data_IF_503754671051
#
_entry.id   IF_503754671051
#
_cell.length_a   1.000
_cell.length_b   1.000
_cell.length_c   1.000
_cell.angle_alpha   90.00
_cell.angle_beta   90.00
_cell.angle_gamma   90.00
#
_symmetry.space_group_name_H-M   'P 1'
#
loop_
_entity.id
_entity.type
_entity.pdbx_description
1 polymer ?
#
# COMPACT_ATOMS: atom_id res chain seq x y z
N UNK A 1 -5.55 10.74 -6.78
CA UNK A 1 -6.91 9.63 -7.15
C UNK A 1 -6.50 8.74 -8.10
N UNK A 2 -7.10 9.07 -9.41
CA UNK A 2 -6.92 8.30 -10.36
C UNK A 2 -6.13 8.49 -11.53
N UNK A 3 -6.88 10.20 -11.29
CA UNK A 3 -7.01 10.62 -12.89
C UNK A 3 -5.51 11.84 -12.43
N UNK A 4 -5.50 12.28 -11.02
CA UNK A 4 -4.51 12.98 -11.14
C UNK A 4 -3.90 12.69 -9.23
N UNK A 5 -2.59 13.54 -9.24
CA UNK A 5 -2.28 13.99 -7.89
C UNK A 5 -2.78 15.43 -7.48
N UNK A 6 -3.62 15.41 -6.05
CA UNK A 6 -4.45 15.95 -5.41
C UNK A 6 -3.29 16.40 -4.22
N UNK A 7 -2.95 17.91 -4.02
CA UNK A 7 -2.36 18.02 -2.73
C UNK A 7 -3.40 18.59 -1.77
N UNK A 8 -2.75 18.98 -0.68
CA UNK A 8 -3.83 19.25 0.91
C UNK A 8 -4.38 20.91 -0.15
N UNK A 9 -5.94 21.17 0.34
CA UNK A 9 -5.39 22.69 0.23
C UNK A 9 -7.69 22.94 -0.19
N UNK A 10 -7.86 23.36 -0.27
CA UNK A 10 -9.58 24.10 -0.91
C UNK A 10 -9.83 24.34 0.11
N UNK A 11 -11.45 24.32 -0.71
CA UNK A 11 -12.76 24.59 0.34
C UNK A 11 -13.36 23.23 1.09
N UNK A 12 -13.20 23.56 2.43
CA UNK A 12 -13.92 22.52 3.16
C UNK A 12 -15.38 22.76 4.22
N UNK A 13 -16.42 21.86 4.06
CA UNK A 13 -17.36 22.42 4.78
C UNK A 13 -17.15 20.96 5.65
N UNK A 14 -18.17 20.98 7.09
CA UNK A 14 -17.80 20.38 8.11
C UNK A 14 -19.29 20.20 8.42
N UNK A 15 -19.40 18.98 7.94
CA UNK A 15 -21.01 18.14 8.30
C UNK A 15 -20.54 17.77 9.72
N UNK A 16 -21.79 18.72 10.07
CA UNK A 16 -21.80 18.67 11.33
C UNK A 16 -23.60 18.57 12.26
N UNK A 17 -23.81 18.06 12.82
CA UNK A 17 -25.32 18.49 13.34
C UNK A 17 -25.98 17.06 13.19
N UNK A 18 -27.40 17.88 13.21
CA UNK A 18 -28.31 16.79 13.34
C UNK A 18 -29.08 16.75 11.60
N UNK A 19 -29.52 15.38 11.15
CA UNK A 19 -29.84 15.25 9.50
C UNK A 19 -30.50 15.99 9.36
N UNK A 20 -31.57 16.93 9.76
CA UNK A 20 -32.26 18.23 9.14
C UNK A 20 -31.43 19.13 8.83
N UNK A 21 -30.30 19.83 9.56
CA UNK A 21 -29.56 20.70 9.39
C UNK A 21 -28.70 20.35 8.25
N UNK A 22 -28.35 18.78 8.15
CA UNK A 22 -27.51 18.65 6.85
C UNK A 22 -28.11 18.40 5.98
N UNK A 23 -29.45 18.31 5.78
CA UNK A 23 -29.74 18.46 4.79
C UNK A 23 -29.78 20.25 3.73
N UNK A 24 -30.74 20.76 5.15
CA UNK A 24 -30.53 22.01 4.90
C UNK A 24 -29.20 22.47 4.44
N UNK A 25 -28.29 22.68 4.93
CA UNK A 25 -26.91 22.86 4.64
C UNK A 25 -26.27 21.88 2.85
N UNK A 26 -27.03 20.81 2.56
CA UNK A 26 -26.54 20.19 0.99
C UNK A 26 -27.40 21.17 0.83
N UNK A 27 -28.49 21.74 0.32
CA UNK A 27 -29.25 22.33 -0.31
C UNK A 27 -28.76 23.49 -0.71
N UNK A 28 -28.39 24.39 0.66
CA UNK A 28 -27.60 25.49 0.44
C UNK A 28 -26.29 25.28 -0.41
N UNK A 29 -25.23 24.64 -0.58
CA UNK A 29 -24.16 24.31 -1.32
C UNK A 29 -24.76 24.51 -2.20
N UNK A 30 -26.09 23.50 -3.10
CA UNK A 30 -26.61 23.10 -4.13
C UNK A 30 -26.71 24.46 -4.87
N UNK A 31 -27.35 25.13 -3.97
CA UNK A 31 -28.08 26.20 -4.78
C UNK A 31 -26.75 27.41 -4.92
N UNK A 32 -25.69 27.42 -3.88
CA UNK A 32 -24.59 28.00 -4.42
C UNK A 32 -23.49 28.01 -5.49
N UNK A 33 -23.86 26.84 -6.37
CA UNK A 33 -23.39 25.52 -6.93
C UNK A 33 -21.84 26.10 -6.17
N UNK A 34 -21.60 24.77 -5.78
CA UNK A 34 -20.18 24.80 -4.43
C UNK A 34 -19.32 24.24 -5.36
N UNK A 35 -19.91 22.80 -5.93
CA UNK A 35 -19.51 22.39 -7.02
C UNK A 35 -20.20 23.18 -8.63
N UNK A 36 -18.69 23.24 -9.24
CA UNK A 36 -19.18 23.88 -10.49
C UNK A 36 -18.15 23.05 -11.59
N UNK A 37 -17.97 23.71 -12.89
CA UNK A 37 -17.44 23.40 -14.17
C UNK A 37 -15.59 23.50 -13.51
N UNK A 38 -15.23 23.74 -12.73
CA UNK A 38 -13.93 24.27 -12.54
C UNK A 38 -13.50 23.59 -11.23
N UNK A 39 -14.19 22.89 -10.44
CA UNK A 39 -14.03 21.73 -9.60
C UNK A 39 -13.40 20.16 -10.24
N UNK A 40 -12.34 20.24 -9.32
CA UNK A 40 -11.69 18.46 -10.27
C UNK A 40 -11.94 17.76 -9.17
N UNK A 41 -11.63 17.89 -8.00
CA UNK A 41 -11.90 16.44 -7.34
C UNK A 41 -12.60 16.90 -6.17
N UNK A 42 -13.74 16.34 -5.57
CA UNK A 42 -14.53 16.41 -4.57
C UNK A 42 -14.32 14.90 -3.13
N UNK A 43 -13.59 15.22 -2.39
CA UNK A 43 -13.75 14.47 -0.77
C UNK A 43 -14.54 14.42 0.12
N UNK A 44 -14.97 13.32 0.32
CA UNK A 44 -15.81 12.96 1.14
C UNK A 44 -15.16 12.26 2.20
N UNK A 45 -14.77 12.88 3.25
CA UNK A 45 -13.91 12.01 4.72
C UNK A 45 -14.78 11.74 5.74
N UNK A 46 -14.78 10.83 6.10
CA UNK A 46 -15.53 10.30 7.62
C UNK A 46 -14.64 8.91 8.31
N UNK A 47 -14.40 9.22 9.53
CA UNK A 47 -14.13 8.01 10.12
C UNK A 47 -15.40 7.44 11.09
N UNK A 48 -15.59 6.28 11.01
CA UNK A 48 -16.59 5.50 12.02
C UNK A 48 -15.94 4.49 13.01
N UNK A 49 -16.19 4.26 14.51
CA UNK A 49 -15.50 3.30 15.23
C UNK A 49 -16.68 2.98 15.28
N UNK A 50 -16.03 1.13 15.53
CA UNK A 50 -16.94 0.04 15.87
C UNK A 50 -16.24 -0.30 17.18
N UNK A 51 -17.08 -0.34 18.66
CA UNK A 51 -16.02 -0.43 19.63
C UNK A 51 -16.20 -1.83 20.06
N UNK A 52 -17.44 -3.31 19.72
CA UNK A 52 -17.40 -4.65 19.88
C UNK A 52 -16.06 -4.90 19.16
N UNK A 53 -15.29 -4.73 18.09
CA UNK A 53 -13.92 -5.67 17.62
C UNK A 53 -13.13 -4.49 17.66
N UNK A 54 -13.01 -3.05 18.18
CA UNK A 54 -12.24 -2.27 18.90
C UNK A 54 -11.73 -1.60 17.46
N UNK A 55 -12.15 -1.33 16.04
CA UNK A 55 -11.48 -1.33 14.93
C UNK A 55 -12.37 0.04 14.11
N UNK A 56 -11.63 1.12 13.87
CA UNK A 56 -11.40 2.61 13.04
C UNK A 56 -11.73 1.99 11.62
N UNK A 57 -12.77 1.94 11.04
CA UNK A 57 -13.25 2.20 9.13
C UNK A 57 -12.92 4.02 8.91
N UNK A 58 -11.81 3.99 8.35
CA UNK A 58 -11.29 5.30 7.70
C UNK A 58 -11.71 4.79 6.57
N UNK A 59 -12.74 6.30 6.07
CA UNK A 59 -13.20 6.01 4.85
C UNK A 59 -12.92 7.50 4.10
N UNK A 60 -12.42 7.59 2.95
CA UNK A 60 -12.36 8.22 1.91
C UNK A 60 -12.71 8.46 0.57
N UNK A 61 -14.39 9.00 0.10
CA UNK A 61 -14.66 8.62 -1.06
C UNK A 61 -14.49 9.87 -2.27
N UNK A 62 -14.14 9.72 -3.18
CA UNK A 62 -13.40 10.83 -4.43
C UNK A 62 -14.25 10.69 -5.66
N UNK A 63 -14.67 12.08 -5.50
CA UNK A 63 -15.65 11.76 -7.12
C UNK A 63 -14.51 12.78 -7.77
N UNK A 64 -13.63 12.28 -8.77
CA UNK A 64 -13.08 13.48 -9.96
C UNK A 64 -13.84 13.54 -11.20
N UNK A 65 -13.68 14.64 -11.09
CA UNK A 65 -14.64 15.78 -12.47
C UNK A 65 -13.84 16.21 -13.40
N UNK A 66 -13.87 15.06 -14.32
CA UNK A 66 -13.01 15.38 -15.90
C UNK A 66 -13.60 16.77 -16.91
N UNK A 67 -12.95 17.91 -16.88
CA UNK A 67 -12.85 18.90 -17.81
C UNK A 67 -13.63 18.79 -19.10
N UNK A 68 -14.42 17.05 -19.75
CA UNK A 68 -14.95 17.26 -20.52
C UNK A 68 -16.41 16.41 -19.69
N UNK A 69 -16.47 16.38 -18.73
CA UNK A 69 -17.68 16.57 -17.85
C UNK A 69 -17.91 15.25 -17.64
N UNK A 70 -17.65 14.21 -17.15
CA UNK A 70 -17.44 12.78 -16.82
C UNK A 70 -17.32 12.78 -15.59
N UNK A 71 -17.80 11.97 -14.53
CA UNK A 71 -17.18 12.06 -13.20
C UNK A 71 -16.64 10.47 -12.58
N UNK A 72 -15.29 10.44 -12.46
CA UNK A 72 -14.55 9.43 -11.96
C UNK A 72 -14.73 9.03 -10.58
N UNK A 73 -15.20 7.96 -9.90
CA UNK A 73 -15.62 7.97 -8.36
C UNK A 73 -14.76 6.73 -7.64
N UNK A 74 -13.77 6.58 -7.09
CA UNK A 74 -13.45 6.36 -6.15
C UNK A 74 -13.57 6.21 -4.96
N UNK A 75 -13.38 4.83 -4.46
CA UNK A 75 -13.70 4.54 -2.61
C UNK A 75 -12.51 4.00 -1.82
N UNK A 76 -12.00 4.64 -1.03
CA UNK A 76 -10.97 4.17 -0.24
C UNK A 76 -11.84 3.87 0.90
N UNK A 77 -11.76 2.32 2.00
CA UNK A 77 -12.19 1.99 3.15
C UNK A 77 -10.76 1.63 3.64
N UNK A 78 -10.06 1.98 5.04
CA UNK A 78 -9.17 1.59 5.58
C UNK A 78 -9.05 1.68 7.07
N UNK A 79 -9.50 0.06 7.16
CA UNK A 79 -9.32 -0.71 8.79
C UNK A 79 -8.49 -0.94 9.19
N UNK A 80 -8.32 0.10 10.68
CA UNK A 80 -7.39 0.25 11.15
C UNK A 80 -7.66 0.39 12.89
N UNK A 81 -7.12 -0.72 13.05
CA UNK A 81 -6.74 -0.73 14.71
C UNK A 81 -5.65 -0.16 15.39
N UNK A 82 -6.37 1.09 16.09
CA UNK A 82 -5.67 2.17 16.18
C UNK A 82 -5.52 2.43 18.02
N UNK A 83 -6.32 1.89 18.54
CA UNK A 83 -5.98 1.54 20.11
C UNK A 83 -5.63 0.16 20.33
N UNK A 84 -4.42 -0.04 20.35
CA UNK A 84 -4.31 -1.64 20.08
C UNK A 84 -4.12 -2.17 21.94
N UNK A 85 -4.32 -1.24 23.05
CA UNK A 85 -4.31 -1.81 24.35
C UNK A 85 -5.72 -1.68 25.10
N UNK A 86 -6.86 -2.48 24.39
CA UNK A 86 -8.55 -2.25 24.71
C UNK A 86 -8.89 -4.20 25.08
N UNK A 87 -8.16 -4.41 24.72
CA UNK A 87 -8.17 -5.97 24.27
C UNK A 87 -7.86 -7.29 25.74
N UNK A 88 -8.56 -8.53 26.07
CA UNK A 88 -8.69 -8.73 26.99
C UNK A 88 -6.80 -9.84 26.97
N UNK A 89 -6.35 -9.63 25.61
CA UNK A 89 -4.91 -10.29 25.30
C UNK A 89 -3.58 -9.28 25.49
N UNK A 90 -3.92 -8.02 26.49
CA UNK A 90 -3.37 -6.70 26.24
C UNK A 90 -1.98 -6.69 26.76
N UNK A 91 -1.41 -7.63 28.04
CA UNK A 91 -0.73 -8.29 28.73
C UNK A 91 -0.03 -9.14 27.58
N UNK A 92 -0.67 -10.10 27.18
CA UNK A 92 0.31 -11.25 25.98
C UNK A 92 1.33 -10.22 25.10
N UNK A 93 -0.02 -9.21 24.18
CA UNK A 93 0.60 -8.29 23.09
C UNK A 93 1.99 -7.21 23.88
N UNK A 94 1.55 -6.70 25.17
CA UNK A 94 2.67 -5.60 25.38
C UNK A 94 3.87 -6.64 25.90
N UNK A 95 4.01 -8.11 26.58
CA UNK A 95 5.46 -8.63 26.30
C UNK A 95 5.86 -9.20 25.08
N UNK A 96 5.05 -9.34 23.74
CA UNK A 96 5.56 -9.41 22.59
C UNK A 96 6.07 -8.79 21.99
N UNK A 97 5.61 -7.43 22.22
CA UNK A 97 6.44 -6.23 21.80
C UNK A 97 7.46 -6.28 22.23
N UNK A 98 7.66 -6.19 23.13
CA UNK A 98 9.07 -5.85 24.42
C UNK A 98 10.21 -6.64 23.60
N UNK A 99 9.64 -7.96 23.79
CA UNK A 99 10.56 -9.07 23.10
C UNK A 99 10.93 -9.24 21.68
N UNK A 100 10.19 -8.68 21.24
CA UNK A 100 10.52 -8.05 19.43
C UNK A 100 11.36 -7.00 19.89
N UNK A 101 11.11 -6.43 20.15
CA UNK A 101 12.29 -4.93 20.48
C UNK A 101 13.84 -5.27 21.29
N UNK A 102 13.62 -6.29 21.86
CA UNK A 102 14.99 -6.74 22.67
C UNK A 102 15.71 -7.59 21.48
N UNK A 103 15.12 -8.87 20.60
CA UNK A 103 15.48 -9.37 19.58
C UNK A 103 16.30 -8.60 18.41
N UNK A 104 15.09 -7.45 18.08
CA UNK A 104 15.64 -6.19 17.07
C UNK A 104 17.62 -5.79 17.33
N UNK A 105 17.49 -5.20 18.91
CA UNK A 105 18.37 -4.33 19.38
C UNK A 105 19.70 -5.57 19.49
N UNK A 106 19.33 -6.87 19.84
CA UNK A 106 20.27 -7.96 19.73
C UNK A 106 21.00 -8.13 18.26
N UNK A 107 19.71 -8.76 17.48
CA UNK A 107 20.06 -8.30 15.84
C UNK A 107 20.99 -7.43 15.46
N UNK A 108 20.75 -6.57 15.45
CA UNK A 108 21.46 -4.73 15.36
C UNK A 108 22.80 -4.63 15.86
N UNK A 109 23.42 -5.43 17.16
CA UNK A 109 24.40 -5.17 17.68
C UNK A 109 25.40 -6.15 16.88
N UNK A 110 24.49 -7.75 16.73
CA UNK A 110 25.47 -8.82 16.60
C UNK A 110 25.70 -8.46 14.33
N UNK A 111 24.64 -7.49 13.66
CA UNK A 111 25.23 -7.02 12.73
C UNK A 111 26.74 -5.88 12.81
N UNK A 112 26.68 -5.56 13.59
CA UNK A 112 27.60 -3.98 13.52
C UNK A 112 28.50 -4.53 14.01
N UNK A 113 28.86 -5.71 15.01
CA UNK A 113 30.12 -6.47 15.22
C UNK A 113 30.23 -7.03 14.12
N UNK A 114 29.50 -7.40 12.96
CA UNK A 114 30.05 -8.43 11.76
C UNK A 114 30.48 -7.40 10.65
N UNK A 115 29.42 -6.84 10.63
CA UNK A 115 30.16 -5.77 9.66
C UNK A 115 31.50 -4.97 10.10
N UNK A 116 31.68 -4.74 11.22
CA UNK A 116 32.84 -3.76 11.80
C UNK A 116 34.12 -4.91 11.47
N UNK A 117 34.02 -6.78 11.29
CA UNK A 117 35.14 -7.24 11.23
C UNK A 117 35.24 -7.56 9.58
N UNK A 118 33.90 -8.15 8.91
CA UNK A 118 34.38 -8.24 7.52
C UNK A 118 34.32 -7.12 6.61
N UNK A 119 34.18 -5.72 7.13
CA UNK A 119 34.29 -4.19 6.21
C UNK A 119 33.11 -4.43 4.75
N UNK A 120 34.09 -3.94 3.69
CA UNK A 120 33.48 -3.94 2.39
C UNK A 120 33.16 -5.17 2.09
N UNK A 121 33.76 -6.39 2.01
CA UNK A 121 33.30 -7.83 1.68
C UNK A 121 31.97 -8.30 2.14
N UNK A 122 31.75 -7.22 3.55
CA UNK A 122 29.66 -7.96 3.44
C UNK A 122 29.24 -7.60 2.93
N UNK A 123 29.08 -6.84 2.23
CA UNK A 123 28.21 -6.35 1.08
C UNK A 123 27.99 -6.82 -0.18
N UNK A 124 29.02 -7.70 -0.63
CA UNK A 124 29.13 -8.74 -1.80
C UNK A 124 28.24 -9.54 -1.48
N UNK A 125 28.15 -10.59 -0.06
CA UNK A 125 27.08 -11.72 0.36
C UNK A 125 25.63 -11.37 0.04
N UNK A 126 25.44 -11.88 -1.13
CA UNK A 126 23.60 -11.88 -0.59
C UNK A 126 22.95 -11.65 0.28
N UNK A 127 23.50 -12.62 1.12
CA UNK A 127 22.92 -13.58 2.29
C UNK A 127 23.25 -11.95 3.37
N UNK A 128 24.16 -11.42 3.52
CA UNK A 128 24.16 -10.50 4.39
C UNK A 128 23.49 -9.41 4.38
N UNK A 129 23.53 -8.94 2.80
CA UNK A 129 21.88 -8.55 2.13
C UNK A 129 20.85 -8.39 2.92
N UNK A 130 20.39 -9.47 2.70
CA UNK A 130 19.08 -9.96 2.91
C UNK A 130 18.86 -9.43 4.80
N UNK A 131 19.85 -9.64 5.71
CA UNK A 131 19.81 -9.26 6.90
C UNK A 131 20.05 -8.28 6.94
N UNK A 132 20.72 -6.82 6.42
CA UNK A 132 20.67 -5.68 6.51
C UNK A 132 18.95 -5.35 6.51
N UNK A 133 18.18 -6.17 5.47
CA UNK A 133 17.28 -5.45 4.63
C UNK A 133 16.34 -5.97 5.85
N UNK A 134 16.00 -6.66 6.59
CA UNK A 134 15.54 -7.29 7.82
C UNK A 134 15.54 -6.32 9.29
N UNK A 135 16.57 -6.24 9.12
CA UNK A 135 17.40 -5.00 10.76
C UNK A 135 16.63 -3.55 10.03
N UNK A 136 16.99 -3.12 9.30
CA UNK A 136 16.47 -1.84 8.36
C UNK A 136 14.86 -1.63 8.58
N UNK A 137 14.19 -2.68 8.18
CA UNK A 137 12.66 -3.01 7.89
C UNK A 137 12.29 -2.83 9.37
N UNK A 138 13.17 -3.77 10.30
CA UNK A 138 12.59 -3.74 11.62
C UNK A 138 12.71 -2.13 12.83
N UNK A 139 13.69 -2.17 11.95
CA UNK A 139 14.03 -0.56 13.15
C UNK A 139 12.68 0.58 12.61
N UNK A 140 12.35 0.56 11.07
CA UNK A 140 11.49 1.46 10.12
C UNK A 140 10.33 0.98 11.00
N UNK A 141 9.79 -0.16 11.05
CA UNK A 141 8.43 -0.51 11.46
C UNK A 141 8.47 -0.37 13.20
N UNK A 142 9.76 -0.71 14.20
CA UNK A 142 9.47 -0.03 15.34
C UNK A 142 8.68 1.50 15.35
N UNK A 143 10.11 2.74 14.72
CA UNK A 143 9.77 3.82 14.98
C UNK A 143 8.14 4.16 14.39
N UNK A 144 7.79 3.42 13.09
CA UNK A 144 6.25 3.67 12.52
C UNK A 144 5.29 3.43 13.62
N UNK A 145 5.17 2.64 14.43
CA UNK A 145 4.79 1.47 15.85
C UNK A 145 4.65 3.04 16.74
N UNK A 146 5.40 3.21 17.09
CA UNK A 146 5.47 4.18 18.19
C UNK A 146 4.45 5.75 17.62
N UNK A 147 5.21 5.92 16.65
CA UNK A 147 4.55 7.26 15.82
C UNK A 147 3.12 7.02 15.76
N UNK A 148 2.56 6.40 14.93
CA UNK A 148 1.04 5.56 14.85
C UNK A 148 0.69 5.71 16.35
N UNK A 149 1.23 5.27 17.54
CA UNK A 149 0.67 5.34 18.73
C UNK A 149 0.41 6.96 19.26
N UNK A 150 1.54 7.57 19.22
CA UNK A 150 1.19 9.08 20.05
C UNK A 150 0.84 9.92 18.82
N UNK A 151 0.28 9.63 18.27
CA UNK A 151 -0.15 10.39 16.99
C UNK A 151 -1.66 9.81 16.77
N UNK A 152 -1.97 8.85 17.28
CA UNK A 152 -3.61 8.16 17.78
C UNK A 152 -3.95 8.80 19.07
N UNK A 153 -3.00 8.96 19.75
CA UNK A 153 -3.86 9.04 21.40
C UNK A 153 -3.69 11.00 21.42
N UNK A 154 -3.06 11.24 20.38
CA UNK A 154 -3.58 13.07 20.69
C UNK A 154 -4.53 13.09 19.88
N UNK A 155 -5.17 12.60 18.41
CA UNK A 155 -5.83 12.48 17.99
C UNK A 155 -7.18 12.30 18.88
N UNK A 156 -7.14 11.17 19.71
CA UNK A 156 -8.64 10.43 20.25
C UNK A 156 -8.69 11.59 21.74
N UNK A 157 -7.74 12.28 22.09
CA UNK A 157 -7.91 13.33 23.23
C UNK A 157 -8.55 14.31 22.52
N UNK A 158 -7.92 14.87 21.20
CA UNK A 158 -8.41 16.36 20.37
C UNK A 158 -10.14 15.60 20.22
N UNK A 159 -11.01 14.46 19.76
CA UNK A 159 -11.80 14.05 19.69
C UNK A 159 -12.74 14.21 21.18
N UNK A 160 -12.37 13.70 22.04
CA UNK A 160 -12.61 13.95 23.71
C UNK A 160 -13.15 14.69 23.72
N UNK A 161 -11.82 16.23 23.64
CA UNK A 161 -12.21 17.41 24.54
C UNK A 161 -13.29 18.08 23.43
N UNK A 162 -13.48 17.51 22.16
CA UNK A 162 -14.72 18.22 21.15
C UNK A 162 -16.35 17.85 21.83
N UNK A 163 -16.05 16.56 22.44
CA UNK A 163 -17.43 16.09 23.09
C UNK A 163 -17.90 15.33 21.77
N UNK A 164 -17.32 14.37 21.18
CA UNK A 164 -17.56 13.71 20.08
C UNK A 164 -18.46 14.93 18.55
N UNK A 165 -18.21 15.96 18.58
CA UNK A 165 -18.48 16.52 17.90
C UNK A 165 -17.54 17.28 16.38
N UNK A 166 -16.34 17.23 16.68
CA UNK A 166 -15.50 17.91 16.20
C UNK A 166 -15.04 16.50 15.18
N UNK A 167 -14.35 16.74 13.99
CA UNK A 167 -14.07 16.15 12.75
C UNK A 167 -12.66 16.36 13.28
N UNK A 168 -11.86 15.21 13.58
CA UNK A 168 -10.45 14.89 13.54
C UNK A 168 -9.82 14.15 12.08
N UNK A 169 -9.07 14.37 11.83
CA UNK A 169 -8.66 14.14 10.63
C UNK A 169 -7.68 12.61 10.70
N UNK A 170 -8.24 11.13 10.81
CA UNK A 170 -7.55 9.99 11.01
C UNK A 170 -6.91 9.73 9.57
N UNK A 171 -7.48 10.13 8.53
CA UNK A 171 -6.63 9.48 7.25
C UNK A 171 -5.17 9.65 6.78
N UNK A 172 -4.59 10.62 7.54
CA UNK A 172 -3.16 10.61 7.96
C UNK A 172 -2.58 9.42 8.91
N UNK A 173 -3.09 9.06 10.03
CA UNK A 173 -2.94 7.53 10.53
C UNK A 173 -3.46 6.60 9.90
N UNK A 174 -4.33 6.38 9.07
CA UNK A 174 -4.52 4.98 8.34
C UNK A 174 -3.50 4.90 7.39
N UNK A 175 -2.65 5.93 6.41
CA UNK A 175 -1.75 6.16 5.93
C UNK A 175 -0.43 5.24 6.13
N UNK A 176 -0.20 5.99 7.33
CA UNK A 176 0.88 5.37 7.97
C UNK A 176 0.60 3.75 8.82
N UNK A 177 -1.02 3.68 9.07
CA UNK A 177 -0.63 1.94 9.63
C UNK A 177 -0.91 1.14 8.33
N UNK A 178 -1.20 1.51 7.00
CA UNK A 178 -1.50 0.52 6.12
C UNK A 178 0.08 0.73 5.60
N UNK A 179 0.82 1.76 5.90
CA UNK A 179 2.07 1.60 5.37
C UNK A 179 3.00 0.36 6.22
N UNK A 180 2.81 0.73 7.37
CA UNK A 180 3.15 -0.21 8.55
C UNK A 180 2.85 -1.66 8.20
N UNK A 181 2.06 -1.90 7.75
CA UNK A 181 1.26 -3.32 7.03
C UNK A 181 1.94 -4.13 6.13
N UNK A 182 2.24 -3.15 5.27
CA UNK A 182 2.92 -3.56 4.12
C UNK A 182 4.89 -3.59 4.36
N UNK A 183 4.88 -3.43 5.32
CA UNK A 183 6.38 -3.11 5.91
C UNK A 183 6.56 -4.58 6.61
N UNK A 184 5.49 -4.51 7.58
CA UNK A 184 5.46 -6.33 8.15
C UNK A 184 5.46 -7.15 7.17
N UNK A 185 4.32 -7.15 6.17
CA UNK A 185 4.67 -8.12 5.54
C UNK A 185 5.66 -8.36 4.15
N UNK A 186 6.45 -7.54 3.99
CA UNK A 186 8.04 -7.75 3.45
C UNK A 186 8.64 -7.69 4.59
N UNK A 187 8.85 -7.55 5.87
CA UNK A 187 9.69 -8.29 6.78
C UNK A 187 9.39 -9.73 6.70
N UNK A 188 8.07 -9.95 7.06
CA UNK A 188 7.68 -11.60 7.05
C UNK A 188 8.37 -12.36 5.75
N UNK A 189 7.98 -11.79 4.74
CA UNK A 189 8.93 -12.26 2.92
C UNK A 189 10.23 -12.36 3.12
N UNK A 190 10.61 -11.22 3.93
CA UNK A 190 12.42 -11.50 4.13
C UNK A 190 13.13 -12.57 4.94
N UNK A 191 11.95 -12.82 6.02
CA UNK A 191 12.32 -13.61 7.45
C UNK A 191 12.08 -15.10 6.93
N UNK A 192 10.88 -15.24 5.80
CA UNK A 192 10.72 -16.41 5.36
C UNK A 192 12.03 -17.06 4.17
N UNK A 193 12.43 -16.02 3.64
CA UNK A 193 13.76 -15.99 2.74
C UNK A 193 14.90 -16.39 3.56
N UNK A 194 15.23 -15.70 4.70
CA UNK A 194 16.24 -16.46 5.45
C UNK A 194 16.05 -17.91 6.54
N UNK A 195 14.83 -18.07 6.65
CA UNK A 195 14.23 -19.44 6.35
C UNK A 195 14.56 -20.47 5.68
N UNK A 196 14.15 -20.19 4.44
CA UNK A 196 14.99 -21.06 3.35
C UNK A 196 16.46 -21.16 3.41
N UNK A 197 17.50 -20.36 3.59
CA UNK A 197 18.81 -20.36 4.10
C UNK A 197 18.86 -21.64 5.20
N UNK A 198 18.43 -21.55 6.51
CA UNK A 198 18.84 -22.53 7.58
C UNK A 198 18.37 -24.11 6.75
N UNK A 199 16.94 -24.14 5.59
CA UNK A 199 16.98 -25.25 5.24
C UNK A 199 17.85 -25.67 4.24
N UNK A 200 19.29 -24.66 4.35
CA UNK A 200 20.39 -25.62 3.07
C UNK A 200 21.28 -26.57 3.81
N UNK A 201 21.02 -26.77 5.12
CA UNK A 201 21.67 -28.30 6.30
C UNK A 201 21.47 -29.46 5.52
N UNK A 202 20.39 -29.39 4.44
CA UNK A 202 19.39 -30.56 3.71
C UNK A 202 20.53 -30.40 2.50
N UNK A 203 21.25 -31.77 2.43
CA UNK A 203 21.87 -31.61 0.92
C UNK A 203 20.99 -31.79 -0.24
N UNK A 204 20.22 -32.12 0.05
CA UNK A 204 19.12 -31.92 -1.74
C UNK A 204 18.97 -30.33 -1.88
N UNK A 205 18.45 -29.82 -0.62
CA UNK A 205 18.05 -28.08 -0.99
C UNK A 205 19.16 -27.32 -1.23
N UNK A 206 20.63 -27.60 -0.44
CA UNK A 206 21.54 -27.26 -0.62
C UNK A 206 22.17 -27.16 -2.66
N UNK A 207 21.76 -28.42 -3.11
CA UNK A 207 22.38 -28.72 -4.54
C UNK A 207 21.24 -27.93 -5.50
N UNK A 208 19.78 -27.57 -4.96
CA UNK A 208 18.73 -26.74 -5.44
C UNK A 208 19.11 -25.35 -5.50
N UNK A 209 19.87 -24.87 -4.39
CA UNK A 209 19.91 -23.59 -4.26
C UNK A 209 21.39 -23.36 -5.30
N UNK A 210 21.94 -24.10 -5.15
CA UNK A 210 23.73 -23.81 -6.48
C UNK A 210 23.32 -23.97 -7.45
N UNK A 211 22.13 -25.07 -7.89
CA UNK A 211 21.70 -25.20 -9.85
C UNK A 211 21.37 -23.71 -9.79
N UNK A 212 20.45 -23.12 -8.62
CA UNK A 212 19.79 -21.86 -9.28
C UNK A 212 20.90 -20.60 -9.39
N UNK A 213 21.76 -21.01 -8.36
CA UNK A 213 22.42 -19.93 -8.56
C UNK A 213 23.50 -19.97 -9.73
N UNK A 214 23.58 -21.08 -10.18
CA UNK A 214 24.49 -21.49 -11.27
C UNK A 214 23.78 -21.13 -12.76
N UNK A 215 22.69 -21.05 -12.57
CA UNK A 215 21.55 -20.76 -13.73
C UNK A 215 21.16 -19.24 -13.94
N UNK A 216 21.34 -18.26 -12.60
CA UNK A 216 21.15 -17.20 -12.34
C UNK A 216 21.22 -16.28 -13.46
N UNK A 217 22.60 -16.54 -14.27
CA UNK A 217 22.88 -15.36 -15.09
C UNK A 217 22.42 -16.16 -16.39
N UNK A 218 22.46 -16.99 -16.83
CA UNK A 218 21.20 -17.19 -18.33
C UNK A 218 20.13 -17.12 -17.80
N UNK A 219 19.48 -16.93 -16.70
CA UNK A 219 18.37 -17.10 -16.43
C UNK A 219 17.85 -14.99 -16.84
N UNK A 220 18.92 -14.30 -16.10
CA UNK A 220 18.76 -12.95 -16.50
C UNK A 220 19.05 -12.82 -17.75
N UNK A 221 20.01 -13.06 -18.30
CA UNK A 221 20.05 -13.09 -20.10
C UNK A 221 18.96 -13.18 -21.05
N UNK A 222 18.44 -14.54 -20.46
CA UNK A 222 17.49 -14.49 -21.44
C UNK A 222 15.76 -13.58 -20.38
N UNK A 223 15.79 -13.30 -19.27
CA UNK A 223 14.85 -11.95 -19.01
C UNK A 223 15.11 -10.98 -19.33
N UNK A 224 16.03 -10.48 -20.14
CA UNK A 224 16.39 -9.29 -20.83
C UNK A 224 15.61 -9.26 -22.40
N UNK A 225 16.16 -10.18 -22.67
CA UNK A 225 15.39 -10.65 -24.31
C UNK A 225 13.91 -10.68 -24.35
N UNK A 226 13.19 -11.40 -23.19
CA UNK A 226 11.91 -11.35 -22.63
C UNK A 226 11.67 -10.34 -22.30
N UNK A 227 12.13 -9.46 -21.53
CA UNK A 227 11.67 -8.21 -21.55
C UNK A 227 11.55 -7.19 -22.34
N UNK A 228 12.51 -7.31 -23.17
CA UNK A 228 12.37 -6.21 -24.61
C UNK A 228 11.30 -6.63 -25.54
N UNK A 229 11.09 -7.46 -25.50
CA UNK A 229 9.89 -8.16 -26.31
C UNK A 229 8.60 -7.81 -25.55
N UNK A 230 8.34 -8.27 -24.11
CA UNK A 230 7.36 -8.04 -23.77
C UNK A 230 7.09 -6.64 -23.40
N UNK A 231 7.69 -5.66 -23.50
CA UNK A 231 7.19 -4.55 -23.23
C UNK A 231 7.19 -3.85 -24.77
N UNK A 232 7.98 -4.73 -25.99
CA UNK A 232 7.46 -4.14 -27.41
C UNK A 232 5.94 -4.58 -27.70
N UNK A 233 5.31 -5.55 -27.11
CA UNK A 233 4.43 -6.07 -26.91
C UNK A 233 2.72 -4.80 -26.26
N UNK A 234 3.63 -4.70 -25.28
CA UNK A 234 2.41 -4.01 -24.49
C UNK A 234 2.87 -2.63 -25.04
N UNK A 235 3.67 -1.86 -25.33
CA UNK A 235 3.43 -0.76 -25.85
C UNK A 235 2.53 -0.91 -27.33
N UNK A 236 2.60 -1.55 -28.40
CA UNK A 236 1.87 -2.31 -29.46
C UNK A 236 0.19 -1.80 -28.67
N UNK A 237 -0.16 -3.07 -27.93
CA UNK A 237 -1.38 -3.07 -27.24
C UNK A 237 -1.67 -1.58 -26.52
N UNK A 238 -1.02 -1.05 -26.07
CA UNK A 238 -1.33 0.52 -25.81
C UNK A 238 -1.67 1.41 -26.55
N UNK A 239 -0.92 1.06 -27.37
CA UNK A 239 -1.12 2.26 -28.49
C UNK A 239 -2.51 2.04 -29.69
N UNK A 240 -2.36 0.52 -29.67
CA UNK A 240 -4.07 0.23 -30.60
C UNK A 240 -5.40 0.24 -29.47
N UNK A 241 -5.13 -0.31 -28.63
CA UNK A 241 -6.32 -0.45 -27.90
C UNK A 241 -6.66 0.81 -26.51
N UNK A 242 -5.88 1.53 -26.53
CA UNK A 242 -5.98 2.68 -25.40
C UNK A 242 -7.66 3.64 -25.26
N UNK A 243 -7.99 3.90 -26.68
CA UNK A 243 -9.14 4.94 -26.52
C UNK A 243 -10.37 3.53 -26.68
N UNK A 244 -10.11 2.28 -26.44
CA UNK A 244 -11.20 1.32 -26.87
C UNK A 244 -11.77 0.65 -25.42
N UNK A 245 -10.53 0.27 -25.10
CA UNK A 245 -10.55 -0.31 -23.68
C UNK A 245 -9.73 -0.26 -22.75
N UNK A 246 -10.55 -0.12 -21.37
CA UNK A 246 -10.22 0.19 -19.93
C UNK A 246 -9.07 -0.95 -19.38
N UNK A 247 -8.84 -1.65 -19.77
CA UNK A 247 -7.84 -2.63 -19.85
C UNK A 247 -6.62 -2.39 -20.14
N UNK A 248 -6.22 -1.47 -21.30
CA UNK A 248 -5.41 -0.71 -22.05
C UNK A 248 -4.85 1.05 -22.08
N UNK A 249 -5.83 1.58 -20.95
CA UNK A 249 -5.68 2.86 -20.98
C UNK A 249 -4.94 3.66 -20.05
N UNK A 250 -3.99 2.94 -19.96
CA UNK A 250 -2.67 3.02 -19.70
C UNK A 250 -1.37 2.16 -19.47
N UNK A 251 -0.21 2.82 -20.28
CA UNK A 251 0.91 1.89 -20.42
C UNK A 251 1.45 0.31 -18.90
N UNK A 252 0.71 1.03 -17.77
CA UNK A 252 1.09 0.16 -16.50
C UNK A 252 -0.24 -0.77 -16.58
N UNK A 253 -1.30 -0.31 -17.38
CA UNK A 253 -2.64 -1.23 -16.76
C UNK A 253 -2.20 -2.31 -18.35
N UNK A 254 -1.89 -1.78 -19.23
CA UNK A 254 -1.29 -3.14 -20.33
C UNK A 254 -0.44 -3.77 -20.15
N UNK A 255 0.62 -3.95 -19.69
CA UNK A 255 1.36 -4.13 -19.13
C UNK A 255 1.05 -5.66 -17.88
N UNK A 256 -0.36 -5.13 -17.13
CA UNK A 256 -0.61 -6.29 -16.45
C UNK A 256 -1.52 -7.20 -17.02
N UNK A 257 -2.48 -6.01 -18.24
CA UNK A 257 -3.03 -6.99 -18.98
C UNK A 257 -2.47 -8.27 -19.43
N UNK A 258 -1.18 -7.66 -19.92
CA UNK A 258 -0.17 -8.65 -20.69
C UNK A 258 0.34 -9.94 -20.17
N UNK A 259 0.18 -9.32 -18.95
CA UNK A 259 0.64 -10.66 -17.85
C UNK A 259 -0.82 -11.82 -17.72
N UNK A 260 -2.02 -10.99 -17.57
CA UNK A 260 -2.87 -11.74 -17.34
C UNK A 260 -3.32 -12.59 -18.55
N UNK A 261 -2.87 -12.07 -19.77
CA UNK A 261 -3.08 -12.90 -20.74
C UNK A 261 -2.44 -14.41 -20.77
N UNK A 262 -0.94 -14.00 -20.87
CA UNK A 262 -0.06 -15.13 -20.04
C UNK A 262 -0.65 -16.16 -19.38
N UNK A 263 -1.95 -16.21 -18.09
CA UNK A 263 -2.36 -16.58 -17.44
C UNK A 263 -3.48 -16.99 -17.81
N UNK A 264 -3.77 -16.97 -19.11
CA UNK A 264 -5.56 -16.97 -20.15
C UNK A 264 -6.38 -16.42 -19.15
N UNK A 265 -6.40 -15.00 -18.14
CA UNK A 265 -7.76 -14.40 -18.34
C UNK A 265 -7.20 -12.88 -18.82
N UNK A 266 -8.04 -13.14 -20.44
CA UNK A 266 -7.89 -11.84 -20.74
C UNK A 266 -9.60 -12.23 -21.79
N UNK A 267 -10.31 -10.58 -21.87
CA UNK A 267 -11.37 -10.56 -22.69
C UNK A 267 -11.23 -10.39 -24.40
N UNK A 268 -11.26 -11.49 -25.45
CA UNK A 268 -11.20 -11.73 -26.55
C UNK A 268 -12.14 -10.80 -27.18
N UNK A 269 -13.28 -10.93 -26.74
CA UNK A 269 -14.68 -10.41 -27.48
C UNK A 269 -14.54 -8.42 -27.18
N UNK A 270 -13.99 -7.86 -26.36
CA UNK A 270 -13.67 -6.84 -26.41
C UNK A 270 -12.34 -6.32 -27.50
N UNK A 271 -11.94 -7.04 -27.31
CA UNK A 271 -10.68 -6.88 -28.70
C UNK A 271 -11.20 -7.31 -30.16
N UNK A 272 -11.83 -8.51 -30.45
CA UNK A 272 -12.16 -8.71 -31.57
C UNK A 272 -13.01 -7.90 -32.06
N UNK A 273 -14.24 -6.91 -31.42
CA UNK A 273 -15.14 -5.79 -31.95
C UNK A 273 -14.40 -4.29 -31.74
N UNK A 274 -13.16 -4.36 -31.17
CA UNK A 274 -12.30 -3.26 -31.60
C UNK A 274 -11.79 -3.04 -32.59
N UNK A 275 -10.88 -4.26 -32.89
CA UNK A 275 -10.08 -3.84 -34.42
C UNK A 275 -10.28 -6.08 -35.38
N UNK A 276 -10.90 -6.26 -35.57
CA UNK A 276 -11.12 -7.96 -35.79
C UNK A 276 -9.85 -8.28 -36.69
N UNK A 277 -8.89 -7.53 -37.33
CA UNK A 277 -7.82 -7.63 -38.20
C UNK A 277 -6.88 -8.10 -37.05
N UNK A 278 -6.24 -6.88 -36.28
CA UNK A 278 -5.40 -6.99 -35.29
C UNK A 278 -4.90 -8.36 -34.12
N UNK A 279 -6.64 -8.37 -33.60
CA UNK A 279 -6.71 -9.33 -32.65
C UNK A 279 -6.82 -11.17 -33.33
#
# INVERSE_FOLDING_TARGET
GILSWYSGGGYVVPLKGSKEELIIQMKQLQEENWIDRYTRAVFVEFTVYNPQVNLFAISTILAELHPSGGTVTSVRFEPAMLLPYMTSAMLFQIVCEIVYILFALFFIVRELRELFKTKCQYFCSFWNLVEIGIISMSVAAIVIFFYRLIVTNKLTKEFKNTHGNGYVKFQYVGYWNETFSYMIGFLCFLATIKFLKLLRFNRKMSMLSSTLKFSAWSLIHFGIIFLIVFLAFSQLFYLTFMHIDVDYATFVASMVAGILMMMGKYDIYSMIMAEPVLT
#
